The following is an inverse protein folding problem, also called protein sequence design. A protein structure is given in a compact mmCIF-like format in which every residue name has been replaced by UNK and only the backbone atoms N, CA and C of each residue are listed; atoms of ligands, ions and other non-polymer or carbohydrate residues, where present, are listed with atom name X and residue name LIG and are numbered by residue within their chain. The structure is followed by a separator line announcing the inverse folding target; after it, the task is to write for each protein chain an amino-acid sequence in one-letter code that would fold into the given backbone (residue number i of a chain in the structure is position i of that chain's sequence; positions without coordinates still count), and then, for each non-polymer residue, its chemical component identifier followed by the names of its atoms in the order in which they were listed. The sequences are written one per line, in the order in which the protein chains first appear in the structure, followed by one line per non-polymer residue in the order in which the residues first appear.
data_IF_766291193468
#
_entry.id   IF_766291193468
#
_cell.length_a   1.000
_cell.length_b   1.000
_cell.length_c   1.000
_cell.angle_alpha   90.00
_cell.angle_beta   90.00
_cell.angle_gamma   90.00
#
_symmetry.space_group_name_H-M   'P 1'
#
loop_
_entity.id
_entity.type
_entity.pdbx_description
1 polymer ?
#
# COMPACT_ATOMS: atom_id res chain seq x y z
N UNK A 1 10.06 14.73 6.03
CA UNK A 1 10.90 13.52 6.70
C UNK A 1 11.26 13.88 8.18
N UNK A 2 12.00 14.87 8.72
CA UNK A 2 12.37 14.97 9.87
C UNK A 2 10.99 14.68 11.03
N UNK A 3 10.07 15.73 10.41
CA UNK A 3 8.79 15.50 11.47
C UNK A 3 8.28 14.47 11.74
N UNK A 4 8.28 13.60 10.53
CA UNK A 4 7.91 12.17 10.62
C UNK A 4 8.57 11.17 12.05
N UNK A 5 9.98 11.28 11.27
CA UNK A 5 10.61 10.74 12.63
C UNK A 5 10.51 10.96 14.35
N UNK A 6 10.41 12.16 14.25
CA UNK A 6 10.41 13.37 15.62
C UNK A 6 9.08 12.18 16.30
N UNK A 7 7.83 12.35 15.44
CA UNK A 7 6.25 11.57 15.91
C UNK A 7 6.58 10.26 16.23
N UNK A 8 7.23 9.42 15.24
CA UNK A 8 7.64 7.81 15.30
C UNK A 8 8.02 7.82 16.78
N UNK A 9 9.46 8.39 16.96
CA UNK A 9 10.24 8.45 17.71
C UNK A 9 9.43 8.77 19.58
N UNK A 10 8.83 9.37 19.12
CA UNK A 10 7.56 9.96 20.60
C UNK A 10 7.08 8.65 20.73
N UNK A 11 5.92 8.38 19.73
CA UNK A 11 5.45 7.32 19.84
C UNK A 11 5.89 5.85 20.26
N UNK A 12 6.94 5.59 20.10
CA UNK A 12 7.52 4.64 19.80
C UNK A 12 8.00 4.19 21.63
N UNK A 13 8.68 5.83 21.81
CA UNK A 13 8.65 6.12 23.38
C UNK A 13 7.22 5.88 24.39
N UNK A 14 6.35 6.63 23.96
CA UNK A 14 5.33 6.75 25.06
C UNK A 14 4.33 5.26 24.42
N UNK A 15 4.81 4.63 24.23
CA UNK A 15 4.18 3.30 23.70
C UNK A 15 2.90 3.46 23.43
N UNK A 16 2.39 4.68 22.62
CA UNK A 16 1.40 5.11 21.69
C UNK A 16 1.32 5.02 20.44
N UNK A 17 0.27 4.07 19.60
CA UNK A 17 0.26 3.94 18.11
C UNK A 17 0.22 5.01 17.45
N UNK A 18 0.94 5.12 16.05
CA UNK A 18 1.02 6.15 14.75
C UNK A 18 0.82 5.18 13.76
N UNK A 19 -0.16 5.82 13.43
CA UNK A 19 -0.32 5.42 12.11
C UNK A 19 -0.02 6.45 10.89
N UNK A 20 0.14 6.04 9.49
CA UNK A 20 0.21 6.76 8.55
C UNK A 20 -0.50 5.84 7.32
N UNK A 21 -1.46 7.18 6.66
CA UNK A 21 -2.02 6.77 5.64
C UNK A 21 -1.38 7.52 4.24
N UNK A 22 -1.42 6.66 3.50
CA UNK A 22 -0.72 6.90 2.06
C UNK A 22 -1.80 7.34 1.07
N UNK A 23 -2.38 8.42 0.19
CA UNK A 23 -3.20 8.65 -0.34
C UNK A 23 -2.46 8.82 -2.30
N UNK A 24 -2.62 8.11 -2.92
CA UNK A 24 -2.72 8.97 -4.70
C UNK A 24 -3.98 9.10 -5.10
N UNK A 25 -4.43 9.98 -6.04
CA UNK A 25 -5.15 10.74 -7.11
C UNK A 25 -5.02 9.43 -7.73
N UNK A 26 -6.14 8.62 -8.18
CA UNK A 26 -6.51 7.97 -9.19
C UNK A 26 -6.91 8.59 -10.72
N UNK A 27 -5.89 8.30 -11.59
CA UNK A 27 -6.36 8.89 -12.73
C UNK A 27 -6.13 10.38 -13.34
N UNK A 28 -4.94 10.53 -12.02
CA UNK A 28 -5.41 12.57 -11.81
C UNK A 28 -4.56 13.07 -13.28
N UNK A 29 -3.09 11.85 -13.77
CA UNK A 29 -2.50 12.48 -15.12
C UNK A 29 -3.77 12.83 -16.07
N UNK A 30 -4.84 12.27 -16.37
CA UNK A 30 -6.07 12.07 -17.09
C UNK A 30 -6.85 13.41 -17.01
N UNK A 31 -7.35 13.88 -16.21
CA UNK A 31 -7.48 15.24 -15.90
C UNK A 31 -6.50 16.52 -16.03
N UNK A 32 -5.01 16.05 -15.73
CA UNK A 32 -4.56 17.25 -16.12
C UNK A 32 -3.99 17.50 -17.54
N UNK A 33 -4.06 15.87 -18.33
CA UNK A 33 -4.01 15.81 -19.90
C UNK A 33 -5.34 16.71 -20.39
N UNK A 34 -6.33 16.58 -20.04
CA UNK A 34 -7.58 17.07 -20.59
C UNK A 34 -7.69 18.50 -19.93
N UNK A 35 -7.45 19.06 -18.79
CA UNK A 35 -7.80 20.21 -18.88
C UNK A 35 -7.27 20.88 -18.28
N UNK A 36 -5.58 21.01 -18.44
CA UNK A 36 -4.53 21.34 -18.44
C UNK A 36 -3.68 21.36 -16.47
N UNK A 37 -2.88 21.68 -16.53
CA UNK A 37 -2.20 21.45 -15.15
C UNK A 37 -2.26 22.45 -14.13
N UNK A 38 -2.78 23.82 -15.01
CA UNK A 38 -3.29 24.84 -13.48
C UNK A 38 -4.80 24.89 -12.82
N UNK A 39 -5.57 23.90 -13.78
CA UNK A 39 -6.87 23.09 -13.12
C UNK A 39 -6.23 22.16 -12.04
N UNK A 40 -5.57 21.25 -12.53
CA UNK A 40 -4.55 19.97 -11.72
C UNK A 40 -4.64 20.75 -10.74
N UNK A 41 -3.71 21.84 -10.09
CA UNK A 41 -3.39 22.69 -9.17
C UNK A 41 -4.76 23.14 -8.41
N UNK A 42 -5.40 23.41 -9.10
CA UNK A 42 -7.62 23.85 -7.97
C UNK A 42 -7.19 22.52 -7.87
N UNK A 43 -7.65 21.26 -8.15
CA UNK A 43 -7.71 20.31 -7.87
C UNK A 43 -7.08 19.86 -6.61
N UNK A 44 -5.76 19.89 -6.47
CA UNK A 44 -4.94 19.44 -5.50
C UNK A 44 -4.88 20.14 -4.35
N UNK A 45 -5.47 21.35 -4.54
CA UNK A 45 -5.77 22.51 -3.26
C UNK A 45 -7.29 22.02 -3.49
N UNK A 46 -8.31 22.36 -3.59
CA UNK A 46 -9.14 21.42 -3.00
C UNK A 46 -9.40 20.21 -2.07
N UNK A 47 -8.42 19.53 -2.61
CA UNK A 47 -8.18 17.94 -2.16
C UNK A 47 -7.77 17.96 -0.87
N UNK A 48 -6.55 18.89 -0.66
CA UNK A 48 -6.08 19.36 0.51
C UNK A 48 -7.12 19.79 1.60
N UNK A 49 -7.78 20.91 1.14
CA UNK A 49 -8.73 21.82 2.07
C UNK A 49 -9.82 20.36 2.79
N UNK A 50 -10.01 19.60 1.67
CA UNK A 50 -11.05 18.32 2.31
C UNK A 50 -10.37 17.26 2.53
N UNK A 51 -9.33 16.89 2.65
CA UNK A 51 -8.26 16.45 4.08
C UNK A 51 -8.03 16.92 5.06
N UNK A 52 -7.95 18.33 5.32
CA UNK A 52 -7.86 18.98 6.27
C UNK A 52 -9.20 19.51 7.04
N UNK A 53 -9.88 19.04 6.84
CA UNK A 53 -11.50 19.32 6.88
C UNK A 53 -12.18 18.26 7.94
N UNK A 54 -11.52 17.03 7.20
CA UNK A 54 -11.87 15.88 7.83
C UNK A 54 -11.18 14.65 9.24
N UNK A 55 -9.88 15.79 9.10
CA UNK A 55 -8.74 15.00 10.30
C UNK A 55 -8.69 16.25 11.28
N UNK A 56 -8.25 15.46 12.34
CA UNK A 56 -8.49 16.58 13.83
C UNK A 56 -7.01 17.02 13.46
N UNK A 57 -7.08 18.39 14.57
CA UNK A 57 -6.22 19.10 14.99
C UNK A 57 -4.94 18.71 14.83
N UNK A 58 -4.59 17.55 15.91
CA UNK A 58 -3.38 16.84 16.21
C UNK A 58 -3.14 15.86 14.91
N UNK A 59 -3.58 15.45 13.56
CA UNK A 59 -3.15 14.81 12.75
C UNK A 59 -2.64 15.94 11.36
N UNK A 60 -1.54 15.46 11.14
CA UNK A 60 -0.81 15.98 10.02
C UNK A 60 -1.24 15.21 8.41
N UNK A 61 -1.60 16.99 7.81
CA UNK A 61 -1.89 16.77 6.29
C UNK A 61 -0.49 17.10 5.53
N UNK A 62 0.16 16.31 4.87
CA UNK A 62 0.97 17.19 3.78
C UNK A 62 1.20 16.30 3.04
N UNK A 63 1.90 16.68 1.38
CA UNK A 63 1.75 16.68 0.05
C UNK A 63 3.52 16.02 0.15
N UNK A 64 3.07 14.65 -0.51
CA UNK A 64 4.42 13.44 -0.45
C UNK A 64 4.54 14.19 -1.60
N UNK A 65 4.18 14.04 -2.76
CA UNK A 65 4.38 13.56 -4.01
C UNK A 65 3.72 14.95 -5.33
N UNK A 66 3.79 14.69 -5.89
CA UNK A 66 2.71 15.26 -7.60
C UNK A 66 1.41 15.08 -6.87
N UNK A 67 1.47 13.92 -7.50
CA UNK A 67 -0.80 13.62 -6.85
C UNK A 67 -0.63 12.99 -5.52
N UNK A 68 0.48 12.67 -5.04
CA UNK A 68 0.38 11.86 -3.34
C UNK A 68 0.44 12.86 -2.19
N UNK A 69 -0.49 12.15 -1.39
CA UNK A 69 -0.66 13.03 -0.21
C UNK A 69 -0.17 11.91 1.20
N UNK A 70 -0.16 12.39 2.20
CA UNK A 70 0.19 11.58 3.16
C UNK A 70 -0.35 12.43 4.65
N UNK A 71 -1.40 11.51 5.40
CA UNK A 71 -1.92 11.89 6.48
C UNK A 71 -1.16 11.07 8.03
N UNK A 72 -0.66 11.68 9.03
CA UNK A 72 0.08 10.95 9.82
C UNK A 72 -1.32 11.41 11.16
N UNK A 73 -1.13 10.16 11.69
CA UNK A 73 -2.49 10.30 12.75
C UNK A 73 -1.73 9.77 14.19
N UNK A 74 -1.47 10.43 15.30
CA UNK A 74 -1.00 10.58 16.77
C UNK A 74 -1.86 9.45 17.32
N UNK A 75 -1.78 8.39 18.26
CA UNK A 75 -2.53 7.97 18.88
C UNK A 75 -3.63 7.55 18.23
N UNK A 76 -3.31 6.61 16.72
CA UNK A 76 -3.99 5.77 16.12
C UNK A 76 -3.75 4.80 15.63
N UNK A 77 -4.33 3.41 15.95
CA UNK A 77 -3.81 2.52 15.47
C UNK A 77 -4.31 1.64 14.24
N UNK A 78 -4.02 0.69 13.39
CA UNK A 78 -3.82 0.63 12.20
C UNK A 78 -5.37 0.02 11.66
N UNK A 79 -6.73 -0.13 12.82
CA UNK A 79 -7.88 -0.38 12.60
C UNK A 79 -8.29 0.75 12.13
N UNK A 80 -8.32 1.71 13.63
CA UNK A 80 -9.04 2.99 13.37
C UNK A 80 -8.07 3.90 12.13
N UNK A 81 -7.21 4.25 11.86
CA UNK A 81 -6.69 4.66 10.69
C UNK A 81 -7.22 3.78 9.31
N UNK A 82 -7.36 2.73 9.31
CA UNK A 82 -8.12 1.92 8.21
C UNK A 82 -9.94 2.87 8.28
N UNK A 83 -10.17 2.87 9.29
CA UNK A 83 -11.57 3.36 9.24
C UNK A 83 -11.46 5.19 9.47
N UNK A 84 -10.72 5.52 9.29
CA UNK A 84 -10.34 7.00 8.91
C UNK A 84 -10.01 7.08 7.50
N UNK A 85 -9.53 6.79 7.18
CA UNK A 85 -9.19 6.29 5.37
C UNK A 85 -10.41 6.01 4.64
N UNK A 86 -10.96 4.90 4.70
CA UNK A 86 -12.37 4.66 4.43
C UNK A 86 -13.64 5.59 4.45
N UNK A 87 -13.58 6.33 5.55
CA UNK A 87 -14.52 7.54 5.35
C UNK A 87 -13.67 8.68 4.55
N UNK A 88 -12.81 9.15 4.38
CA UNK A 88 -11.76 9.80 3.52
C UNK A 88 -12.18 9.68 2.24
N UNK A 89 -11.95 8.36 2.04
CA UNK A 89 -12.04 7.67 0.47
C UNK A 89 -13.67 8.44 0.01
N UNK A 90 -14.98 7.76 0.70
CA UNK A 90 -16.15 7.98 0.46
C UNK A 90 -15.95 9.26 0.31
N UNK A 91 -16.10 10.40 1.19
CA UNK A 91 -16.36 11.84 0.91
C UNK A 91 -15.25 12.13 -0.36
N UNK A 92 -14.26 12.13 -0.68
CA UNK A 92 -13.50 12.20 -1.72
C UNK A 92 -14.27 11.76 -2.89
N UNK A 93 -14.80 10.51 -3.25
CA UNK A 93 -15.45 9.85 -4.27
C UNK A 93 -17.31 10.79 -4.83
N UNK A 94 -17.51 11.22 -3.10
CA UNK A 94 -19.00 11.82 -3.26
C UNK A 94 -18.64 13.57 -3.50
N UNK A 95 -17.28 13.85 -3.53
CA UNK A 95 -17.50 15.31 -3.65
C UNK A 95 -17.21 16.02 -5.09
N UNK A 96 -18.19 17.26 -5.02
CA UNK A 96 -18.10 17.31 -6.54
C UNK A 96 -16.94 18.09 -7.11
N UNK A 97 -15.62 17.98 -6.96
CA UNK A 97 -14.52 18.28 -7.89
C UNK A 97 -14.71 19.07 -8.87
N UNK A 98 -14.58 20.19 -9.50
CA UNK A 98 -14.66 20.89 -11.21
C UNK A 98 -14.04 20.13 -11.99
N UNK A 99 -14.47 19.88 -12.96
CA UNK A 99 -13.97 19.14 -13.93
C UNK A 99 -13.84 17.48 -13.81
N UNK A 100 -14.42 16.67 -12.80
CA UNK A 100 -14.70 15.74 -12.74
C UNK A 100 -15.27 14.81 -13.70
N UNK A 101 -15.44 15.35 -14.59
CA UNK A 101 -17.13 14.75 -16.06
C UNK A 101 -15.44 14.30 -16.58
N UNK A 102 -14.56 14.28 -16.68
CA UNK A 102 -13.32 13.87 -17.43
C UNK A 102 -13.15 12.48 -16.62
N UNK A 103 -13.44 12.17 -15.64
CA UNK A 103 -13.05 11.41 -14.87
C UNK A 103 -13.63 9.55 -15.21
N UNK A 104 -12.76 8.62 -15.37
CA UNK A 104 -13.95 7.40 -15.03
C UNK A 104 -15.32 7.43 -13.87
N UNK A 105 -16.49 7.15 -14.27
CA UNK A 105 -17.55 7.65 -13.21
C UNK A 105 -17.73 8.77 -12.98
N UNK A 106 -17.09 9.95 -14.15
CA UNK A 106 -17.37 11.70 -13.53
C UNK A 106 -17.30 11.86 -11.87
N UNK A 107 -16.11 11.21 -11.35
CA UNK A 107 -16.03 11.33 -9.90
C UNK A 107 -14.63 11.29 -9.50
N UNK A 108 -13.84 11.89 -8.99
CA UNK A 108 -12.45 11.76 -8.34
C UNK A 108 -12.49 10.66 -7.41
N UNK A 109 -11.29 9.31 -7.80
CA UNK A 109 -11.26 8.69 -6.68
C UNK A 109 -9.89 8.39 -6.22
N UNK A 110 -9.72 7.99 -4.98
CA UNK A 110 -7.89 8.02 -4.71
C UNK A 110 -8.05 6.33 -3.99
N UNK A 111 -6.67 6.59 -4.24
CA UNK A 111 -6.34 4.92 -3.79
C UNK A 111 -5.50 5.15 -2.74
N UNK A 112 -5.59 3.99 -0.99
CA UNK A 112 -4.84 4.27 -0.08
C UNK A 112 -4.48 3.33 0.56
N UNK A 113 -3.21 3.63 0.98
CA UNK A 113 -2.30 2.59 2.01
C UNK A 113 -2.05 2.98 2.96
N UNK A 114 -2.53 2.07 4.28
CA UNK A 114 -2.49 1.94 5.52
C UNK A 114 -1.51 1.65 6.60
N UNK A 115 -0.44 2.51 7.44
CA UNK A 115 0.16 1.39 8.05
C UNK A 115 0.50 2.15 9.09
N UNK A 116 0.60 1.31 10.64
CA UNK A 116 1.25 1.74 11.56
C UNK A 116 2.12 1.47 12.73
N UNK A 117 2.45 1.88 14.02
CA UNK A 117 3.90 1.11 14.56
C UNK A 117 3.46 -0.01 15.38
N UNK A 118 1.97 0.04 15.49
CA UNK A 118 2.05 -1.47 16.06
C UNK A 118 2.24 -2.52 15.30
N UNK A 119 2.36 -3.09 13.52
CA UNK A 119 2.68 -3.66 12.97
C UNK A 119 3.68 -3.81 12.99
N UNK A 120 4.07 -5.71 13.33
CA UNK A 120 5.32 -5.96 13.58
C UNK A 120 6.41 -5.87 12.83
N UNK A 121 7.56 -5.55 12.61
CA UNK A 121 8.07 -4.80 12.72
C UNK A 121 8.57 -3.20 11.56
N UNK A 122 7.48 -2.91 12.11
CA UNK A 122 7.66 -0.63 12.25
C UNK A 122 8.02 -0.68 13.19
N UNK A 123 9.34 -0.11 13.24
CA UNK A 123 10.08 0.42 14.32
C UNK A 123 10.86 1.69 14.03
N UNK A 124 11.08 2.49 12.59
CA UNK A 124 11.36 3.65 12.24
C UNK A 124 10.37 4.34 11.35
N UNK A 125 10.29 5.41 10.98
CA UNK A 125 9.82 6.14 9.93
C UNK A 125 9.88 5.96 8.47
N UNK A 126 11.15 5.51 8.21
CA UNK A 126 11.31 4.76 7.19
C UNK A 126 10.40 3.23 6.95
N UNK A 127 10.56 2.27 7.65
CA UNK A 127 9.59 1.35 7.47
C UNK A 127 8.06 1.57 7.73
N UNK A 128 7.64 2.73 8.43
CA UNK A 128 6.41 3.04 8.65
C UNK A 128 5.82 3.52 7.09
N UNK A 129 6.51 4.50 6.20
CA UNK A 129 6.48 4.91 4.67
C UNK A 129 6.60 3.51 4.19
N UNK A 130 7.41 2.80 3.90
CA UNK A 130 7.13 1.36 2.85
C UNK A 130 5.91 0.54 3.51
N UNK A 131 5.88 0.51 4.35
CA UNK A 131 4.54 -0.15 4.70
C UNK A 131 3.29 0.52 3.91
N UNK A 132 3.08 1.64 4.31
CA UNK A 132 1.62 2.20 4.22
C UNK A 132 1.86 2.71 2.32
N UNK A 133 3.19 2.53 1.72
CA UNK A 133 3.31 2.48 0.21
C UNK A 133 3.26 1.16 -0.10
N UNK A 134 3.48 -0.12 0.80
CA UNK A 134 3.47 -1.27 0.06
C UNK A 134 2.01 -1.55 0.01
N UNK A 135 1.46 -1.23 0.50
CA UNK A 135 -0.29 -1.40 0.52
C UNK A 135 -0.64 -0.09 -0.17
N UNK A 136 -0.11 1.08 -0.21
CA UNK A 136 -1.06 1.64 -1.24
C UNK A 136 -0.73 1.54 -2.82
N UNK A 137 0.40 0.53 -3.31
CA UNK A 137 0.55 -0.01 -4.52
C UNK A 137 -0.24 -1.55 -4.63
N UNK A 138 -0.71 -1.99 -2.98
CA UNK A 138 -1.76 -3.15 -3.95
C UNK A 138 -3.15 -2.83 -3.79
N UNK A 139 -3.66 -1.27 -3.28
CA UNK A 139 -4.82 -0.62 -3.49
C UNK A 139 -4.81 -0.42 -5.20
N UNK A 140 -3.68 0.28 -5.43
CA UNK A 140 -3.34 0.59 -7.07
C UNK A 140 -3.64 -0.88 -8.16
N UNK A 141 -3.23 -1.97 -7.52
CA UNK A 141 -3.44 -3.28 -8.89
C UNK A 141 -4.39 -3.61 -8.58
N UNK A 142 -5.49 -3.21 -8.08
CA UNK A 142 -6.49 -3.72 -7.54
C UNK A 142 -7.63 -2.57 -9.19
N UNK A 143 -8.35 -2.54 -8.52
CA UNK A 143 -9.16 -1.57 -8.80
C UNK A 143 -9.68 0.11 -8.73
N UNK A 144 -8.13 0.06 -8.05
CA UNK A 144 -8.29 1.58 -7.39
C UNK A 144 -9.62 2.00 -6.31
N UNK A 145 -9.67 3.02 -6.48
CA UNK A 145 -10.73 3.34 -5.27
C UNK A 145 -11.03 2.54 -4.07
N UNK A 146 -10.11 2.49 -2.83
CA UNK A 146 -9.96 1.11 -2.22
C UNK A 146 -8.88 1.79 -0.73
N UNK A 147 -9.02 1.10 0.20
CA UNK A 147 -8.23 1.18 1.11
C UNK A 147 -7.87 -0.22 1.70
N UNK A 148 -6.50 -0.50 1.09
CA UNK A 148 -5.60 -1.51 2.12
C UNK A 148 -4.43 -1.07 3.43
N UNK A 149 -4.79 -1.92 4.39
CA UNK A 149 -4.35 -2.02 5.74
C UNK A 149 -2.82 -3.22 5.03
N UNK A 150 -1.88 -2.01 5.85
CA UNK A 150 -0.43 -3.07 5.77
C UNK A 150 -0.05 -4.40 6.61
N UNK A 151 -0.24 -5.32 6.48
CA UNK A 151 -0.05 -6.54 6.86
C UNK A 151 1.36 -7.22 6.65
N UNK A 152 2.48 -7.38 7.31
CA UNK A 152 3.52 -8.02 7.22
C UNK A 152 2.89 -9.46 6.89
N UNK A 153 3.81 -9.78 6.33
CA UNK A 153 3.78 -11.42 6.10
C UNK A 153 3.84 -12.36 6.89
N UNK A 154 4.98 -11.90 8.04
CA UNK A 154 5.33 -12.48 9.39
C UNK A 154 3.85 -12.15 10.12
N UNK A 155 3.29 -11.56 10.29
CA UNK A 155 2.03 -11.23 10.96
C UNK A 155 0.89 -12.70 10.68
N UNK A 156 0.68 -12.31 9.21
CA UNK A 156 -0.27 -13.35 8.70
C UNK A 156 0.09 -15.10 8.87
N UNK A 157 1.53 -15.12 8.63
CA UNK A 157 2.22 -16.20 9.17
C UNK A 157 1.87 -16.33 10.81
N UNK A 158 2.13 -15.81 11.98
CA UNK A 158 1.58 -15.88 13.22
C UNK A 158 -0.01 -16.35 12.84
N UNK A 159 -0.46 -15.72 13.10
CA UNK A 159 -2.10 -15.89 13.24
C UNK A 159 -2.83 -17.58 12.69
N UNK A 160 -1.49 -17.54 11.40
CA UNK A 160 -2.17 -18.74 10.70
C UNK A 160 -1.38 -20.37 11.32
N UNK A 161 -0.59 -19.97 12.11
CA UNK A 161 0.28 -21.14 12.60
C UNK A 161 0.42 -21.52 13.79
N UNK A 162 0.24 -22.73 14.09
CA UNK A 162 0.31 -23.18 15.73
C UNK A 162 1.38 -22.97 16.83
N UNK A 163 1.62 -22.27 17.66
CA UNK A 163 2.35 -21.54 18.43
C UNK A 163 3.45 -22.11 18.51
N UNK A 164 3.64 -23.38 18.98
CA UNK A 164 5.00 -24.60 18.82
C UNK A 164 6.23 -24.27 17.47
N UNK A 165 5.53 -23.87 16.32
CA UNK A 165 6.07 -23.59 14.88
C UNK A 165 6.15 -22.53 14.80
N UNK A 166 5.73 -21.00 15.10
CA UNK A 166 5.92 -19.61 15.05
C UNK A 166 7.59 -19.76 14.86
N UNK A 167 8.33 -19.76 15.90
CA UNK A 167 9.39 -19.42 16.05
C UNK A 167 10.29 -19.77 14.43
N UNK A 168 10.75 -21.49 14.42
CA UNK A 168 11.17 -21.52 13.20
C UNK A 168 10.51 -20.97 11.98
N UNK A 169 9.44 -21.16 11.67
CA UNK A 169 8.62 -20.50 10.48
C UNK A 169 8.67 -19.16 10.57
N UNK A 170 9.02 -18.17 11.41
CA UNK A 170 9.46 -17.01 11.58
C UNK A 170 11.06 -16.26 11.00
N UNK A 171 11.29 -17.15 11.34
CA UNK A 171 13.13 -17.51 11.42
C UNK A 171 13.44 -17.60 9.59
N UNK A 172 12.50 -19.11 9.13
CA UNK A 172 12.76 -18.95 7.14
C UNK A 172 12.29 -18.13 6.86
N UNK A 173 10.84 -17.66 7.06
CA UNK A 173 10.54 -16.32 6.33
C UNK A 173 10.89 -15.33 6.01
N UNK A 174 11.97 -14.36 7.51
CA UNK A 174 12.45 -13.33 7.75
C UNK A 174 14.22 -13.98 6.84
N UNK A 175 14.22 -15.05 7.11
CA UNK A 175 15.20 -15.52 5.92
C UNK A 175 15.66 -15.25 4.43
N UNK A 176 14.00 -16.04 4.24
CA UNK A 176 14.10 -15.68 2.69
C UNK A 176 13.71 -14.74 2.37
N UNK A 177 12.89 -13.67 3.33
CA UNK A 177 12.71 -12.01 2.65
C UNK A 177 14.20 -11.08 2.96
N UNK A 178 15.06 -11.44 3.09
CA UNK A 178 15.97 -10.76 3.58
C UNK A 178 16.96 -11.60 2.33
N UNK A 179 17.27 -12.51 2.01
CA UNK A 179 17.49 -13.24 0.62
C UNK A 179 16.45 -12.38 -0.80
N UNK A 180 15.28 -12.45 -0.96
CA UNK A 180 14.79 -11.40 -1.85
C UNK A 180 15.36 -9.94 -1.82
N UNK A 181 15.34 -9.47 -0.87
CA UNK A 181 15.59 -7.86 -0.75
C UNK A 181 16.93 -7.94 -0.81
N UNK A 182 18.24 -8.71 -0.71
CA UNK A 182 19.71 -8.51 -1.13
C UNK A 182 19.71 -9.28 -2.41
N UNK A 183 18.48 -9.64 -3.27
CA UNK A 183 18.33 -9.83 -5.08
C UNK A 183 18.32 -8.77 -5.37
N UNK A 184 16.75 -8.18 -5.12
CA UNK A 184 16.41 -7.15 -6.59
C UNK A 184 16.50 -5.58 -5.96
N UNK A 185 17.07 -5.05 -7.32
CA UNK A 185 17.09 -4.06 -7.23
C UNK A 185 16.28 -3.63 -8.54
N UNK A 186 16.01 -4.36 -9.32
CA UNK A 186 15.23 -4.74 -11.07
C UNK A 186 14.40 -4.95 -11.66
N UNK A 187 13.91 -5.76 -10.75
CA UNK A 187 12.95 -6.61 -11.31
C UNK A 187 11.07 -7.17 -10.27
N UNK A 188 11.02 -5.88 -9.96
CA UNK A 188 9.76 -5.99 -9.22
C UNK A 188 8.28 -6.40 -10.14
N UNK A 189 8.82 -5.84 -11.20
CA UNK A 189 7.80 -5.70 -12.03
C UNK A 189 7.12 -7.09 -12.72
N UNK A 190 7.84 -8.12 -12.76
CA UNK A 190 7.60 -9.94 -13.67
C UNK A 190 6.58 -10.47 -12.82
N UNK A 191 7.08 -10.67 -11.56
CA UNK A 191 6.16 -11.80 -10.51
C UNK A 191 5.06 -11.69 -10.75
N UNK A 192 4.40 -10.37 -9.94
CA UNK A 192 3.15 -9.24 -9.77
C UNK A 192 2.36 -9.77 -11.52
N UNK A 193 3.03 -9.06 -12.76
CA UNK A 193 2.42 -9.33 -13.90
C UNK A 193 1.65 -10.92 -14.04
N UNK A 194 2.77 -11.95 -13.91
CA UNK A 194 2.52 -12.98 -13.90
C UNK A 194 1.13 -13.73 -12.85
N UNK A 195 1.06 -13.79 -12.08
CA UNK A 195 0.25 -13.86 -10.89
C UNK A 195 -1.11 -12.90 -10.95
N UNK A 196 -1.13 -11.78 -11.78
CA UNK A 196 -2.13 -11.24 -12.08
C UNK A 196 -2.95 -12.11 -13.37
N UNK A 197 -2.07 -12.01 -14.25
CA UNK A 197 -3.04 -13.02 -15.36
C UNK A 197 -2.97 -14.20 -15.11
N UNK A 198 -2.30 -14.92 -14.67
CA UNK A 198 -3.07 -16.23 -13.40
C UNK A 198 -3.95 -16.77 -13.27
N UNK A 199 -4.33 -15.49 -12.62
CA UNK A 199 -5.74 -15.18 -12.15
C UNK A 199 -7.03 -15.27 -13.20
N UNK A 200 -6.85 -14.04 -13.36
CA UNK A 200 -7.63 -13.38 -14.58
C UNK A 200 -8.36 -14.71 -15.72
N UNK A 201 -6.88 -15.86 -16.20
CA UNK A 201 -7.24 -16.83 -17.22
C UNK A 201 -7.86 -17.95 -16.42
N UNK A 202 -7.47 -18.40 -14.88
CA UNK A 202 -7.88 -19.18 -14.17
C UNK A 202 -9.62 -19.06 -13.74
N UNK A 203 -9.83 -17.64 -13.63
CA UNK A 203 -11.36 -17.08 -13.29
C UNK A 203 -11.99 -17.39 -14.66
N UNK A 204 -11.45 -17.24 -16.09
CA UNK A 204 -12.10 -17.55 -16.76
C UNK A 204 -12.33 -18.92 -17.49
N UNK A 205 -11.42 -19.74 -17.27
CA UNK A 205 -11.29 -21.29 -17.51
C UNK A 205 -12.20 -22.00 -16.00
N UNK A 206 -12.85 -21.16 -14.85
CA UNK A 206 -13.27 -21.90 -14.33
C UNK A 206 -12.73 -22.58 -13.11
N UNK A 207 -11.56 -22.95 -12.69
CA UNK A 207 -11.13 -23.09 -11.91
C UNK A 207 -11.64 -23.47 -10.40
N UNK A 208 -11.55 -24.46 -9.80
CA UNK A 208 -12.25 -24.57 -8.24
C UNK A 208 -11.16 -23.34 -7.49
N UNK A 209 -12.04 -23.28 -6.55
CA UNK A 209 -11.17 -23.11 -5.50
C UNK A 209 -9.46 -23.00 -4.92
N UNK A 210 -9.48 -24.30 -4.99
CA UNK A 210 -8.07 -25.19 -4.53
C UNK A 210 -7.35 -25.31 -6.07
N UNK A 211 -7.76 -25.67 -7.06
CA UNK A 211 -7.01 -25.24 -7.85
C UNK A 211 -6.55 -23.74 -8.24
N UNK A 212 -7.16 -22.56 -7.85
CA UNK A 212 -6.93 -21.62 -7.95
C UNK A 212 -5.66 -20.69 -6.64
N UNK A 213 -5.99 -21.59 -5.72
CA UNK A 213 -4.85 -21.54 -4.51
C UNK A 213 -3.60 -22.11 -4.96
N UNK A 214 -3.50 -23.65 -5.76
CA UNK A 214 -2.38 -24.22 -6.33
C UNK A 214 -1.46 -23.13 -7.35
N UNK A 215 -2.37 -22.83 -7.99
CA UNK A 215 -2.21 -21.85 -9.50
C UNK A 215 -1.39 -20.73 -9.02
N UNK A 216 -1.67 -20.03 -8.34
CA UNK A 216 -1.67 -18.65 -7.21
C UNK A 216 0.11 -19.13 -6.82
N UNK A 217 0.11 -19.85 -5.55
CA UNK A 217 0.92 -20.53 -5.30
C UNK A 217 2.32 -20.87 -6.36
N UNK A 218 2.14 -21.14 -7.68
CA UNK A 218 2.91 -21.62 -8.46
C UNK A 218 3.58 -20.46 -8.99
N UNK A 219 2.76 -19.53 -9.31
CA UNK A 219 2.92 -18.01 -10.11
C UNK A 219 3.68 -17.41 -9.38
N UNK A 220 3.76 -17.67 -7.60
CA UNK A 220 4.85 -17.12 -6.83
C UNK A 220 5.96 -17.56 -6.59
N UNK A 221 5.90 -18.59 -6.73
CA UNK A 221 6.83 -19.79 -6.69
C UNK A 221 7.76 -19.93 -8.01
N UNK A 222 7.82 -19.64 -9.04
CA UNK A 222 8.07 -20.19 -10.25
C UNK A 222 9.42 -19.68 -10.58
N UNK A 223 9.36 -18.68 -10.22
CA UNK A 223 11.21 -18.53 -10.16
C UNK A 223 12.04 -18.76 -9.00
N UNK A 224 11.74 -19.76 -8.06
CA UNK A 224 12.39 -19.91 -7.05
C UNK A 224 13.92 -20.94 -7.43
N UNK A 225 13.46 -21.65 -8.48
CA UNK A 225 14.91 -22.04 -8.58
C UNK A 225 16.04 -21.22 -9.08
N UNK A 226 15.83 -19.93 -9.36
CA UNK A 226 16.58 -18.72 -9.76
C UNK A 226 17.77 -18.84 -8.72
N UNK A 227 17.19 -18.96 -7.52
CA UNK A 227 18.13 -18.91 -6.32
C UNK A 227 19.26 -19.35 -6.39
N UNK A 228 19.56 -20.43 -7.33
CA UNK A 228 20.61 -21.40 -6.81
C UNK A 228 21.39 -21.13 -8.43
N UNK A 229 21.45 -20.30 -9.25
CA UNK A 229 21.73 -19.84 -10.75
C UNK A 229 22.35 -19.12 -10.21
N UNK A 230 24.15 -18.79 -10.81
CA UNK A 230 24.76 -17.97 -10.65
C UNK A 230 24.35 -16.35 -11.29
N UNK A 231 24.28 -15.12 -10.72
CA UNK A 231 24.01 -13.57 -11.35
C UNK A 231 24.63 -13.32 -12.61
N UNK A 232 25.91 -14.34 -12.93
CA UNK A 232 26.28 -14.24 -14.62
C UNK A 232 25.36 -14.52 -16.01
N UNK A 233 24.46 -15.64 -15.13
CA UNK A 233 23.52 -16.52 -16.41
C UNK A 233 22.44 -15.87 -16.23
N UNK A 234 21.94 -15.10 -15.12
CA UNK A 234 20.89 -14.71 -15.03
C UNK A 234 20.63 -13.40 -15.67
N UNK A 235 21.72 -12.51 -15.96
CA UNK A 235 21.83 -10.93 -16.27
C UNK A 235 22.63 -11.10 -17.73
N UNK A 236 22.51 -12.32 -18.59
CA UNK A 236 23.20 -11.83 -20.13
C UNK A 236 21.80 -11.55 -21.10
#
# INVERSE_FOLDING_TARGET
MEHLEVLVAKALREQQPLALIMLDLDYFKIYNDTLGHLAGDGLLREFARLLEKNVRSEDLVARYGGDEFAVVLPNTDGVSAFQIAERLRKQIEAHPFPGREVLPGHCLTVSIGVADTTCAGVSSASLLVKGADEALYVAKLGTRNRVELYHSALSELKETVRAEQREALLVAVRTNLLFLHMRDQYTYNHSERVNRYTRLIAREVGLSPDEMRMLCMGAVLHDIGKVCVPPQILTK
#
